data_IF_287716095710
#
_entry.id   IF_287716095710
#
_cell.length_a   1.000
_cell.length_b   1.000
_cell.length_c   1.000
_cell.angle_alpha   90.00
_cell.angle_beta   90.00
_cell.angle_gamma   90.00
#
_symmetry.space_group_name_H-M   'P 1'
#
loop_
_entity.id
_entity.type
_entity.pdbx_description
1 polymer ?
#
# COMPACT_ATOMS: atom_id res chain seq x y z
N UNK A 1 -7.22 0.90 7.67
CA UNK A 1 -6.98 1.96 6.21
C UNK A 1 -5.64 1.35 5.70
N UNK A 2 -4.72 1.74 6.76
CA UNK A 2 -2.78 1.37 6.14
C UNK A 2 -3.05 0.20 5.73
N UNK A 3 -2.70 -1.20 5.91
CA UNK A 3 -2.72 -2.78 6.02
C UNK A 3 -3.43 -2.77 4.33
N UNK A 4 -4.62 -2.25 4.38
CA UNK A 4 -5.16 -2.35 2.73
C UNK A 4 -4.08 -1.71 1.83
N UNK A 5 -3.96 -0.50 2.34
CA UNK A 5 -3.20 0.57 1.27
C UNK A 5 -2.03 0.24 1.04
N UNK A 6 -1.12 -0.41 1.89
CA UNK A 6 -0.16 -0.87 1.26
C UNK A 6 -0.18 -1.54 -0.04
N UNK A 7 -1.30 -2.26 -0.42
CA UNK A 7 -1.48 -3.06 -1.76
C UNK A 7 -1.69 -2.28 -2.78
N UNK A 8 -2.43 -0.95 -2.59
CA UNK A 8 -2.95 -0.58 -3.97
C UNK A 8 -2.23 0.16 -4.97
N UNK A 9 -1.15 0.40 -4.59
CA UNK A 9 -0.28 1.19 -5.73
C UNK A 9 1.15 0.73 -5.48
N UNK A 10 1.75 -0.27 -6.75
CA UNK A 10 3.10 -0.82 -7.12
C UNK A 10 4.11 0.32 -6.55
N UNK A 11 4.21 1.30 -6.94
CA UNK A 11 5.22 2.62 -6.04
C UNK A 11 4.98 2.78 -4.62
N UNK A 12 3.66 2.42 -4.50
CA UNK A 12 3.38 2.30 -2.93
C UNK A 12 4.19 1.00 -2.15
N UNK A 13 4.39 -0.33 -2.01
CA UNK A 13 4.21 -1.48 -1.58
C UNK A 13 5.75 -1.60 -2.17
N UNK A 14 6.41 -1.76 -3.31
CA UNK A 14 7.45 -2.11 -4.10
C UNK A 14 9.08 -1.26 -3.02
N UNK A 15 8.71 0.24 -2.90
CA UNK A 15 9.54 0.66 -2.21
C UNK A 15 9.96 0.40 -0.44
N UNK A 16 8.92 -0.01 -0.09
CA UNK A 16 8.47 -0.71 1.51
C UNK A 16 9.54 -2.09 1.30
N UNK A 17 8.60 -3.25 0.43
CA UNK A 17 9.22 -3.83 0.50
C UNK A 17 11.05 -4.29 0.06
N UNK A 18 11.35 -3.44 -0.76
CA UNK A 18 13.15 -3.12 -0.71
C UNK A 18 13.16 -2.76 0.24
N UNK A 19 13.14 -1.31 0.52
CA UNK A 19 13.95 -0.95 2.05
C UNK A 19 14.00 -1.98 3.29
N UNK A 20 12.73 -2.93 3.20
CA UNK A 20 12.64 -4.18 4.26
C UNK A 20 13.68 -5.43 3.69
N UNK A 21 13.65 -5.50 2.54
CA UNK A 21 14.53 -6.83 2.09
C UNK A 21 16.16 -6.41 2.44
N UNK A 22 17.02 -5.02 2.22
CA UNK A 22 18.21 -4.92 2.07
C UNK A 22 18.19 -4.27 3.96
N UNK A 23 17.28 -4.21 4.66
CA UNK A 23 17.71 -4.55 6.32
C UNK A 23 17.54 -5.41 7.08
N UNK A 24 16.87 -6.51 6.23
CA UNK A 24 16.52 -7.72 6.56
C UNK A 24 18.67 -8.24 5.92
N UNK A 25 18.55 -8.11 4.53
CA UNK A 25 19.85 -8.29 4.05
C UNK A 25 21.33 -8.54 5.16
N UNK A 26 21.59 -6.91 5.69
CA UNK A 26 22.12 -6.59 6.22
C UNK A 26 22.21 -6.80 7.89
N UNK A 27 21.09 -7.46 8.46
CA UNK A 27 21.00 -7.94 9.94
C UNK A 27 21.47 -9.56 10.07
N UNK A 28 22.69 -8.95 10.76
CA UNK A 28 22.96 -10.40 11.45
C UNK A 28 21.75 -11.27 12.30
N UNK A 29 21.81 -12.23 12.10
CA UNK A 29 20.81 -13.42 12.90
C UNK A 29 21.24 -13.51 14.18
N UNK A 30 20.15 -13.83 14.90
CA UNK A 30 20.82 -13.89 16.94
C UNK A 30 19.39 -15.23 17.10
N UNK A 31 20.28 -15.86 18.15
CA UNK A 31 19.24 -16.80 18.52
C UNK A 31 17.86 -17.15 19.04
N UNK A 32 17.76 -15.44 19.74
CA UNK A 32 16.64 -14.72 20.33
C UNK A 32 15.98 -13.85 19.21
N UNK A 33 16.44 -14.01 18.12
CA UNK A 33 15.34 -12.94 17.04
C UNK A 33 15.89 -13.23 15.47
N UNK A 34 14.89 -14.03 15.05
CA UNK A 34 15.32 -14.69 13.66
C UNK A 34 15.13 -13.92 12.61
N UNK A 35 15.95 -13.92 11.63
CA UNK A 35 15.82 -12.86 10.45
C UNK A 35 14.19 -12.92 9.61
N UNK A 36 13.31 -14.01 10.01
CA UNK A 36 12.17 -13.89 9.51
C UNK A 36 10.88 -12.64 10.37
N UNK A 37 11.57 -13.37 11.98
CA UNK A 37 11.12 -12.15 12.99
C UNK A 37 11.67 -10.43 12.83
N UNK A 38 12.86 -10.40 12.76
CA UNK A 38 13.13 -9.15 12.12
C UNK A 38 12.58 -8.60 10.92
N UNK A 39 12.69 -9.27 9.74
CA UNK A 39 12.09 -8.42 8.61
C UNK A 39 10.69 -8.62 8.45
N UNK A 40 9.64 -9.04 9.67
CA UNK A 40 8.17 -8.83 10.22
C UNK A 40 8.23 -7.38 10.89
N UNK A 41 8.91 -7.11 12.06
CA UNK A 41 9.14 -6.21 12.70
C UNK A 41 9.97 -4.83 11.93
N UNK A 42 10.41 -5.22 11.11
CA UNK A 42 10.75 -4.04 9.89
C UNK A 42 9.94 -4.04 9.07
N UNK A 43 8.84 -4.60 8.64
CA UNK A 43 8.15 -4.42 7.86
C UNK A 43 6.69 -3.69 8.59
N UNK A 44 6.47 -3.99 9.67
CA UNK A 44 5.23 -3.53 10.86
C UNK A 44 5.79 -1.95 10.39
N UNK A 45 7.10 -1.58 11.06
CA UNK A 45 7.58 -0.21 11.32
C UNK A 45 7.11 0.85 10.02
N UNK A 46 7.94 0.38 8.74
CA UNK A 46 7.52 0.81 7.67
C UNK A 46 6.03 1.04 7.69
N UNK A 47 5.23 0.35 7.90
CA UNK A 47 3.88 -0.19 7.27
C UNK A 47 2.70 1.06 8.14
N UNK A 48 3.39 0.92 9.34
CA UNK A 48 2.52 1.31 10.53
C UNK A 48 2.88 2.22 10.96
N UNK A 49 4.10 2.81 11.27
CA UNK A 49 4.97 3.67 12.02
C UNK A 49 5.65 3.10 13.77
N UNK A 50 4.88 1.61 13.50
CA UNK A 50 4.69 0.87 14.98
C UNK A 50 5.05 -0.38 14.50
N UNK A 51 5.76 -0.65 15.65
CA UNK A 51 6.65 -2.22 15.46
C UNK A 51 6.42 -2.69 17.29
N UNK A 52 6.00 -4.11 17.19
CA UNK A 52 6.08 -4.27 18.42
C UNK A 52 6.94 -5.57 18.61
N UNK A 53 7.65 -5.78 19.78
CA UNK A 53 8.56 -7.04 20.49
C UNK A 53 8.34 -7.43 21.17
N UNK A 54 7.81 -9.03 21.62
CA UNK A 54 7.56 -9.43 22.64
C UNK A 54 8.75 -10.52 23.00
N UNK A 55 9.19 -10.27 24.59
CA UNK A 55 9.79 -11.04 25.01
C UNK A 55 9.12 -12.18 25.59
N UNK A 56 9.56 -13.74 25.05
CA UNK A 56 9.16 -14.65 25.87
C UNK A 56 10.04 -15.49 26.62
N UNK A 57 9.76 -15.72 27.77
CA UNK A 57 10.32 -16.09 28.97
C UNK A 57 9.84 -17.69 29.00
N UNK A 58 11.20 -18.28 29.71
CA UNK A 58 10.59 -19.66 30.29
C UNK A 58 10.17 -19.76 31.59
N UNK A 59 9.50 -20.93 31.99
CA UNK A 59 9.03 -21.10 33.30
C UNK A 59 10.08 -20.33 34.43
N UNK A 60 11.04 -20.77 34.19
CA UNK A 60 12.49 -20.36 35.33
C UNK A 60 12.41 -18.85 34.76
N UNK A 61 12.17 -17.69 34.14
CA UNK A 61 12.29 -16.28 33.53
C UNK A 61 13.31 -16.44 33.07
N UNK A 62 14.09 -17.15 32.24
CA UNK A 62 15.07 -17.13 31.12
C UNK A 62 14.43 -16.62 30.03
N UNK A 63 14.60 -15.51 29.10
CA UNK A 63 14.58 -14.93 28.11
C UNK A 63 15.07 -16.07 26.89
N UNK A 64 13.94 -16.53 26.44
CA UNK A 64 13.98 -17.50 25.42
C UNK A 64 13.72 -17.87 24.12
N UNK A 65 13.07 -15.94 23.63
CA UNK A 65 13.06 -15.71 21.76
C UNK A 65 12.59 -14.39 22.22
N UNK A 66 12.23 -13.33 21.14
CA UNK A 66 12.46 -12.52 20.62
C UNK A 66 11.15 -12.44 19.70
N UNK A 67 9.45 -12.47 19.89
CA UNK A 67 8.62 -12.44 19.07
C UNK A 67 7.98 -11.08 18.17
N UNK A 68 7.82 -10.77 17.49
CA UNK A 68 7.03 -10.17 16.63
C UNK A 68 5.88 -10.03 16.76
N UNK A 69 5.22 -8.92 17.42
CA UNK A 69 3.38 -9.14 17.33
C UNK A 69 3.16 -8.11 16.40
N UNK A 70 1.85 -8.66 15.35
CA UNK A 70 1.51 -7.85 14.43
C UNK A 70 0.86 -6.30 15.14
N UNK A 71 1.31 -5.33 14.69
CA UNK A 71 1.20 -3.88 14.93
C UNK A 71 -0.59 -3.68 14.64
N UNK A 72 -0.76 -4.23 13.66
CA UNK A 72 -2.14 -3.96 13.36
C UNK A 72 -3.29 -4.42 14.66
N UNK A 73 -2.74 -5.30 15.06
CA UNK A 73 -3.51 -6.08 16.06
C UNK A 73 -3.37 -5.93 17.59
N UNK A 74 -1.64 -5.40 17.76
CA UNK A 74 -1.16 -4.91 19.07
C UNK A 74 -1.87 -3.69 19.60
N UNK A 75 -2.51 -3.54 20.47
CA UNK A 75 -3.32 -2.20 21.36
C UNK A 75 -2.33 -2.06 22.77
N UNK A 76 -1.56 -0.51 22.56
CA UNK A 76 -1.53 -0.03 24.07
C UNK A 76 -2.74 -0.65 25.41
N UNK A 77 -2.00 -0.50 26.51
CA UNK A 77 -3.01 -0.73 27.50
C UNK A 77 -3.00 0.72 28.01
N UNK A 78 -4.16 1.49 28.87
CA UNK A 78 -4.29 2.62 29.94
C UNK A 78 -3.19 2.61 30.58
N UNK A 79 -2.26 1.25 31.22
CA UNK A 79 -1.22 1.37 32.05
C UNK A 79 -0.19 1.54 30.78
N UNK A 80 0.93 2.18 31.06
CA UNK A 80 2.09 2.01 30.09
C UNK A 80 2.77 0.90 29.54
N UNK A 81 2.77 -0.01 31.38
CA UNK A 81 3.81 -1.17 30.73
C UNK A 81 3.25 -2.49 30.11
N UNK A 82 1.01 -2.10 30.08
CA UNK A 82 0.62 -3.21 29.53
C UNK A 82 0.57 -3.31 28.06
N UNK A 83 0.28 -4.35 27.06
CA UNK A 83 -0.12 -4.23 25.96
C UNK A 83 -1.28 -5.34 25.69
N UNK A 84 -1.88 -5.36 24.53
CA UNK A 84 -2.71 -6.29 24.40
C UNK A 84 -2.86 -6.89 22.80
N UNK A 85 -2.94 -8.23 22.43
CA UNK A 85 -3.33 -8.48 21.61
C UNK A 85 -4.94 -8.83 20.95
N UNK A 86 -5.17 -7.72 20.31
CA UNK A 86 -6.46 -8.11 19.96
C UNK A 86 -6.73 -8.44 18.43
N UNK A 87 -6.99 -9.48 17.91
CA UNK A 87 -7.44 -9.85 16.79
C UNK A 87 -8.91 -9.65 16.83
N UNK A 88 -9.13 -10.13 17.69
CA UNK A 88 -11.43 -10.06 17.75
C UNK A 88 -11.55 -9.87 19.42
N UNK A 89 -12.34 -8.64 18.74
CA UNK A 89 -12.65 -7.53 20.01
C UNK A 89 -13.25 -8.69 21.56
N UNK A 90 -13.71 -10.12 21.14
CA UNK A 90 -14.46 -11.00 22.00
C UNK A 90 -13.39 -11.73 22.98
N UNK A 91 -12.08 -11.73 22.36
CA UNK A 91 -10.74 -12.63 23.09
C UNK A 91 -9.58 -11.93 22.87
N UNK A 92 -9.34 -10.51 23.71
CA UNK A 92 -8.41 -9.57 23.86
C UNK A 92 -7.11 -10.89 24.85
N UNK A 93 -6.09 -10.48 24.36
CA UNK A 93 -5.19 -11.62 24.90
C UNK A 93 -3.94 -10.73 25.43
N UNK A 94 -3.70 -10.47 27.44
CA UNK A 94 -2.91 -9.77 27.46
C UNK A 94 -1.60 -9.98 27.47
N UNK A 95 -0.74 -9.16 27.24
CA UNK A 95 0.51 -9.45 26.98
C UNK A 95 1.23 -8.88 28.48
N UNK A 96 2.45 -9.61 29.15
CA UNK A 96 2.38 -9.81 30.91
C UNK A 96 2.98 -8.54 30.41
N UNK A 97 2.68 -7.62 31.71
CA UNK A 97 3.51 -6.11 31.88
C UNK A 97 5.38 -6.50 31.52
N UNK A 98 5.70 -5.22 31.39
CA UNK A 98 6.80 -4.62 30.56
C UNK A 98 7.43 -5.56 29.69
N UNK A 99 6.75 -6.46 29.05
CA UNK A 99 7.85 -7.51 28.36
C UNK A 99 7.46 -7.61 26.83
N UNK A 100 6.97 -6.39 26.28
CA UNK A 100 6.80 -5.45 25.26
C UNK A 100 7.34 -4.54 24.83
N UNK A 101 8.35 -4.22 23.46
CA UNK A 101 9.07 -3.16 23.45
C UNK A 101 8.06 -2.47 22.08
N UNK A 102 7.50 -1.23 22.37
CA UNK A 102 7.02 -0.54 21.05
C UNK A 102 7.93 0.26 20.59
N UNK A 103 8.88 0.16 19.64
CA UNK A 103 8.84 0.80 18.20
C UNK A 103 7.92 2.13 17.62
N UNK A 104 7.95 2.86 17.90
CA UNK A 104 7.31 4.11 17.13
C UNK A 104 7.63 5.27 15.92
N UNK A 105 7.44 5.48 15.11
CA UNK A 105 7.78 6.86 14.50
C UNK A 105 7.22 7.91 15.34
N UNK A 106 7.47 9.46 15.37
CA UNK A 106 7.27 9.93 16.80
C UNK A 106 6.40 10.87 15.33
N UNK A 107 5.23 10.81 15.97
CA UNK A 107 3.86 12.24 15.55
C UNK A 107 3.41 13.57 16.14
N UNK A 108 3.25 14.27 15.47
CA UNK A 108 2.92 15.82 15.77
C UNK A 108 1.65 15.84 17.01
N UNK A 109 0.61 15.10 16.55
CA UNK A 109 -0.70 15.36 17.26
C UNK A 109 -0.87 14.22 18.39
N UNK A 110 -0.20 13.07 18.10
CA UNK A 110 -0.08 12.00 19.42
C UNK A 110 1.27 11.48 20.21
N UNK A 111 1.31 11.16 21.41
CA UNK A 111 2.61 10.48 21.81
C UNK A 111 2.57 8.46 21.95
N UNK A 112 1.09 8.49 21.87
CA UNK A 112 0.77 6.79 22.20
C UNK A 112 1.21 6.13 20.70
N UNK A 113 1.33 6.24 19.88
CA UNK A 113 1.20 5.60 18.36
C UNK A 113 1.94 6.56 17.32
N UNK A 114 2.70 5.74 16.47
CA UNK A 114 3.66 6.42 15.31
C UNK A 114 2.64 6.74 14.53
N UNK A 115 2.73 7.07 13.43
CA UNK A 115 2.37 7.66 12.14
C UNK A 115 3.81 7.10 10.81
N UNK A 116 3.03 6.57 9.79
CA UNK A 116 4.41 6.31 8.87
C UNK A 116 4.52 7.97 8.15
N UNK A 117 5.68 8.27 7.64
CA UNK A 117 5.81 9.32 7.40
C UNK A 117 5.28 9.60 5.59
N UNK A 118 5.09 8.30 5.11
CA UNK A 118 4.30 8.44 3.49
C UNK A 118 2.86 8.73 3.81
N UNK A 119 1.96 9.11 4.84
CA UNK A 119 0.91 9.79 4.94
C UNK A 119 -0.15 10.08 4.15
N UNK A 120 0.60 11.39 4.30
CA UNK A 120 0.20 12.50 2.91
C UNK A 120 0.33 11.38 1.41
N UNK A 121 0.64 10.61 1.17
CA UNK A 121 0.78 10.33 -0.48
C UNK A 121 -0.18 9.45 -0.19
N UNK A 122 -0.90 8.67 1.02
CA UNK A 122 -2.40 7.99 0.73
C UNK A 122 -3.19 8.21 -0.40
N UNK A 123 -3.92 9.34 -0.55
CA UNK A 123 -4.09 10.03 -1.72
C UNK A 123 -3.99 9.78 -2.74
N UNK A 124 -2.52 9.98 -3.43
CA UNK A 124 -2.25 9.11 -4.78
C UNK A 124 -2.13 8.26 -4.96
N UNK A 125 -2.18 7.40 -3.52
CA UNK A 125 -1.64 5.80 -3.72
C UNK A 125 -3.49 5.20 -4.35
N UNK A 126 -4.40 5.90 -3.31
CA UNK A 126 -5.79 5.24 -3.92
C UNK A 126 -5.92 6.07 -4.99
N UNK A 127 -6.10 7.27 -5.47
CA UNK A 127 -6.46 7.61 -6.84
C UNK A 127 -5.22 6.98 -8.21
N UNK A 128 -3.92 6.45 -7.77
CA UNK A 128 -3.50 5.63 -8.52
C UNK A 128 -3.45 4.23 -8.76
N UNK A 129 -4.09 3.40 -7.63
CA UNK A 129 -5.36 2.35 -7.57
C UNK A 129 -6.21 2.66 -8.29
N UNK A 130 -7.43 3.41 -8.36
CA UNK A 130 -8.70 3.60 -8.87
C UNK A 130 -8.59 3.62 -10.31
N UNK A 131 -7.25 4.60 -10.70
CA UNK A 131 -7.11 4.64 -12.36
C UNK A 131 -6.69 3.29 -12.90
N UNK A 132 -5.75 2.67 -12.11
CA UNK A 132 -5.68 1.12 -12.83
C UNK A 132 -6.63 0.30 -12.77
N UNK A 133 -8.24 0.46 -12.01
CA UNK A 133 -9.11 -0.65 -11.73
C UNK A 133 -9.84 -0.08 -12.73
N UNK A 134 -10.07 0.91 -13.28
CA UNK A 134 -10.89 1.72 -14.61
C UNK A 134 -10.25 0.93 -15.30
N UNK A 135 -8.88 1.49 -15.75
CA UNK A 135 -8.67 0.90 -17.06
C UNK A 135 -8.58 -0.75 -16.78
N UNK A 136 -8.54 -1.40 -15.94
CA UNK A 136 -8.68 -2.88 -16.36
C UNK A 136 -10.66 -3.03 -16.62
N UNK A 137 -10.90 -2.68 -15.67
CA UNK A 137 -12.28 -2.60 -16.41
C UNK A 137 -12.82 -2.19 -17.38
N UNK A 138 -12.11 -1.17 -17.83
CA UNK A 138 -12.41 -0.44 -19.38
C UNK A 138 -12.07 -1.25 -20.19
N UNK A 139 -10.85 -2.05 -20.49
CA UNK A 139 -10.61 -3.05 -21.53
C UNK A 139 -11.24 -4.61 -20.77
N UNK A 140 -11.82 -4.44 -19.80
CA UNK A 140 -12.44 -5.92 -20.02
C UNK A 140 -14.04 -5.93 -20.36
N UNK A 141 -14.48 -4.47 -20.44
CA UNK A 141 -15.89 -3.77 -21.50
C UNK A 141 -15.50 -3.64 -22.72
N UNK A 142 -14.65 -4.21 -22.99
CA UNK A 142 -14.35 -3.68 -24.77
C UNK A 142 -13.78 -2.52 -25.10
N UNK A 143 -13.45 -1.41 -23.86
CA UNK A 143 -12.88 -0.43 -24.55
C UNK A 143 -13.92 0.45 -24.79
N UNK A 144 -15.77 0.51 -23.49
CA UNK A 144 -16.61 1.25 -23.57
C UNK A 144 -17.04 1.88 -22.49
N UNK A 145 -16.98 2.91 -22.10
CA UNK A 145 -16.80 3.76 -20.71
C UNK A 145 -18.92 3.48 -20.77
N UNK A 146 -19.56 3.03 -21.35
CA UNK A 146 -21.45 3.23 -21.46
C UNK A 146 -21.18 3.85 -22.30
N UNK A 147 -22.90 3.79 -22.70
CA UNK A 147 -23.60 5.14 -23.49
C UNK A 147 -25.05 5.25 -23.01
N UNK A 148 -25.41 6.36 -23.50
CA UNK A 148 -26.80 6.86 -23.96
C UNK A 148 -27.68 6.37 -24.70
N UNK A 149 -28.14 5.54 -24.93
CA UNK A 149 -29.66 4.91 -26.34
C UNK A 149 -30.29 5.90 -26.34
N UNK A 150 -30.45 6.29 -26.98
CA UNK A 150 -31.31 7.84 -27.15
C UNK A 150 -32.69 7.43 -28.15
N UNK A 151 -33.79 6.77 -28.01
CA UNK A 151 -34.60 6.77 -28.77
C UNK A 151 -36.26 7.64 -28.75
N UNK A 152 -35.99 8.29 -30.11
CA UNK A 152 -36.90 9.38 -30.67
C UNK A 152 -38.17 8.47 -31.57
N UNK A 153 -37.69 7.87 -32.04
CA UNK A 153 -38.39 7.06 -33.09
C UNK A 153 -39.95 6.62 -32.03
N UNK A 154 -41.24 6.79 -32.59
CA UNK A 154 -42.51 6.51 -32.06
C UNK A 154 -42.85 5.19 -31.97
N UNK A 155 -42.41 4.59 -30.95
CA UNK A 155 -42.51 2.82 -31.47
C UNK A 155 -44.11 2.70 -31.17
N UNK A 156 -44.51 1.79 -32.62
CA UNK A 156 -45.94 1.17 -32.60
C UNK A 156 -46.12 0.42 -31.53
N UNK A 157 -45.67 -0.13 -30.51
CA UNK A 157 -45.70 -1.01 -29.36
C UNK A 157 -44.89 -0.76 -28.15
N UNK A 158 -45.17 -0.74 -27.09
CA UNK A 158 -44.50 -0.16 -25.73
C UNK A 158 -44.22 -1.99 -25.09
N UNK A 159 -44.35 -2.90 -25.39
CA UNK A 159 -43.73 -4.11 -25.43
C UNK A 159 -42.27 -3.78 -25.72
N UNK A 160 -42.00 -3.24 -27.29
CA UNK A 160 -41.03 -3.33 -27.81
C UNK A 160 -39.69 -2.56 -27.10
N UNK A 161 -40.11 -1.13 -26.45
CA UNK A 161 -39.43 -0.14 -26.00
C UNK A 161 -39.13 -1.19 -24.31
N UNK A 162 -39.88 -2.02 -23.92
CA UNK A 162 -39.58 -2.50 -22.53
C UNK A 162 -38.43 -3.68 -22.77
N UNK A 163 -38.45 -4.41 -24.18
CA UNK A 163 -37.89 -5.51 -24.63
C UNK A 163 -36.60 -4.55 -24.90
N UNK A 164 -36.32 -3.65 -25.44
CA UNK A 164 -34.96 -3.08 -25.58
C UNK A 164 -34.38 -2.54 -24.81
N UNK A 165 -35.08 -1.69 -23.86
CA UNK A 165 -34.77 -1.52 -22.45
C UNK A 165 -34.06 -3.03 -20.99
N UNK A 166 -35.05 -4.13 -21.49
CA UNK A 166 -33.90 -4.68 -20.78
C UNK A 166 -33.35 -5.79 -21.24
N UNK A 167 -32.89 -5.98 -22.48
CA UNK A 167 -31.52 -6.34 -23.36
C UNK A 167 -30.67 -5.07 -22.47
N UNK A 168 -31.02 -4.02 -22.92
CA UNK A 168 -30.14 -2.79 -22.21
C UNK A 168 -29.49 -3.42 -20.87
N UNK A 169 -30.74 -3.24 -19.89
CA UNK A 169 -30.38 -3.90 -19.04
C UNK A 169 -29.53 -5.15 -18.03
N UNK A 170 -29.62 -6.06 -19.25
CA UNK A 170 -28.94 -7.35 -19.21
C UNK A 170 -27.83 -7.02 -20.08
N UNK A 171 -27.71 -6.44 -20.78
CA UNK A 171 -26.36 -6.39 -21.41
C UNK A 171 -25.09 -5.39 -20.85
N UNK A 172 -25.24 -5.61 -19.19
CA UNK A 172 -24.46 -5.40 -18.62
C UNK A 172 -22.84 -5.88 -18.82
N UNK A 173 -21.73 -4.54 -19.26
CA UNK A 173 -20.21 -5.26 -19.24
C UNK A 173 -20.30 -5.56 -18.03
N UNK A 174 -19.22 -6.75 -18.44
CA UNK A 174 -18.27 -7.09 -16.62
C UNK A 174 -17.97 -5.56 -15.84
N UNK A 175 -18.60 -4.91 -14.62
CA UNK A 175 -18.05 -4.07 -14.19
C UNK A 175 -19.14 -3.00 -13.84
N UNK A 176 -18.36 -1.91 -13.44
CA UNK A 176 -19.04 -0.53 -13.08
C UNK A 176 -19.40 0.72 -13.93
N UNK A 177 -19.66 0.08 -14.80
CA UNK A 177 -20.49 0.98 -16.27
C UNK A 177 -21.58 1.20 -16.55
N UNK A 178 -22.41 2.07 -16.17
CA UNK A 178 -23.92 1.65 -16.67
C UNK A 178 -24.37 2.68 -18.07
N UNK A 179 -25.35 1.27 -18.61
CA UNK A 179 -25.43 1.98 -20.16
C UNK A 179 -26.75 2.96 -19.51
N UNK A 180 -27.46 3.85 -20.25
CA UNK A 180 -28.44 4.91 -19.82
C UNK A 180 -29.79 4.46 -20.80
N UNK A 181 -30.90 4.79 -21.02
CA UNK A 181 -31.75 4.51 -21.81
C UNK A 181 -32.77 5.53 -21.78
N UNK A 182 -32.78 6.31 -22.97
CA UNK A 182 -34.05 7.42 -22.61
C UNK A 182 -34.72 7.67 -23.91
N UNK A 183 -35.79 7.81 -23.49
CA UNK A 183 -36.86 7.24 -24.49
C UNK A 183 -37.95 8.56 -24.09
N UNK A 184 -37.87 9.95 -25.89
CA UNK A 184 -38.14 10.72 -26.29
C UNK A 184 -39.38 11.00 -27.35
N UNK A 185 -40.25 10.42 -27.67
CA UNK A 185 -41.44 10.11 -28.54
C UNK A 185 -41.75 11.72 -29.25
N UNK A 186 -41.60 11.64 -30.72
CA UNK A 186 -41.53 13.03 -31.57
C UNK A 186 -40.00 13.54 -31.27
N UNK A 187 -38.97 13.49 -31.25
CA UNK A 187 -37.73 14.06 -31.20
C UNK A 187 -37.18 14.39 -32.92
N UNK A 188 -35.76 15.02 -32.97
CA UNK A 188 -35.38 15.22 -34.42
C UNK A 188 -34.82 13.77 -34.93
N UNK A 189 -35.17 13.55 -36.05
CA UNK A 189 -34.96 12.62 -37.28
C UNK A 189 -34.12 11.67 -37.27
N UNK A 190 -33.28 11.10 -36.70
CA UNK A 190 -32.40 9.99 -36.17
C UNK A 190 -33.08 9.04 -35.14
N UNK A 191 -33.77 8.07 -35.53
CA UNK A 191 -35.11 7.44 -34.88
C UNK A 191 -34.16 6.75 -33.63
N UNK A 192 -33.32 6.14 -33.97
CA UNK A 192 -32.57 5.52 -32.54
C UNK A 192 -30.80 6.26 -32.49
N UNK A 193 -30.79 6.84 -31.37
CA UNK A 193 -28.94 7.72 -31.32
C UNK A 193 -28.54 7.05 -30.06
N UNK A 194 -27.28 6.44 -30.13
CA UNK A 194 -26.27 5.99 -29.59
C UNK A 194 -25.28 6.88 -29.28
N UNK A 195 -25.53 8.16 -28.10
CA UNK A 195 -24.47 8.79 -27.41
C UNK A 195 -23.73 8.04 -26.86
N UNK A 196 -22.54 8.13 -27.24
CA UNK A 196 -21.28 7.66 -25.78
C UNK A 196 -21.50 8.72 -24.71
N UNK A 197 -21.17 8.15 -23.62
CA UNK A 197 -20.99 8.89 -22.14
C UNK A 197 -19.56 9.54 -22.62
N UNK A 198 -19.09 9.98 -23.56
CA UNK A 198 -18.04 11.12 -23.46
C UNK A 198 -16.49 10.38 -23.22
N UNK A 199 -16.36 9.83 -24.68
CA UNK A 199 -14.94 9.05 -24.21
C UNK A 199 -14.07 10.12 -24.60
N UNK A 200 -14.10 11.57 -24.81
CA UNK A 200 -13.53 12.42 -25.04
C UNK A 200 -12.16 12.78 -24.43
N UNK A 201 -12.38 12.93 -23.39
CA UNK A 201 -11.11 13.14 -22.25
C UNK A 201 -10.29 12.05 -21.62
N UNK A 202 -10.31 10.61 -21.97
CA UNK A 202 -10.44 10.31 -20.89
C UNK A 202 -8.36 8.88 -20.92
N UNK A 203 -8.07 9.26 -21.90
CA UNK A 203 -7.30 8.30 -22.31
C UNK A 203 -5.33 8.86 -21.52
N UNK A 204 -5.79 10.63 -21.93
CA UNK A 204 -4.71 11.27 -21.66
C UNK A 204 -4.77 11.43 -19.88
N UNK A 205 -6.22 11.59 -19.65
CA UNK A 205 -5.84 11.85 -18.49
C UNK A 205 -5.64 10.72 -17.19
N UNK A 206 -6.30 9.76 -17.65
CA UNK A 206 -5.57 8.07 -16.98
C UNK A 206 -4.10 8.46 -16.71
N UNK A 207 -3.44 8.48 -17.70
CA UNK A 207 -1.69 8.20 -18.15
C UNK A 207 -1.35 9.41 -17.35
N UNK A 208 -1.76 11.06 -17.40
CA UNK A 208 -1.36 12.12 -16.31
C UNK A 208 -1.60 11.94 -14.89
N UNK A 209 -2.94 11.19 -14.61
CA UNK A 209 -2.73 10.93 -13.32
C UNK A 209 -2.04 9.53 -12.89
N UNK A 210 -2.19 8.84 -13.36
CA UNK A 210 -0.95 7.56 -13.24
C UNK A 210 0.64 7.84 -13.25
N UNK A 211 0.92 9.00 -13.66
CA UNK A 211 2.25 9.60 -13.64
C UNK A 211 2.39 10.80 -12.82
N UNK A 212 1.35 11.40 -12.80
CA UNK A 212 1.86 12.11 -11.12
C UNK A 212 1.13 11.61 -9.68
N UNK A 213 0.58 10.80 -9.72
CA UNK A 213 0.47 9.88 -8.54
C UNK A 213 1.69 8.68 -8.33
N UNK A 214 2.34 8.32 -9.45
CA UNK A 214 3.36 7.73 -9.51
C UNK A 214 4.47 8.91 -8.66
N UNK A 215 4.62 9.51 -9.18
CA UNK A 215 6.02 10.70 -8.63
C UNK A 215 5.54 11.08 -6.99
N UNK A 216 4.54 11.38 -6.72
CA UNK A 216 4.11 11.67 -5.52
C UNK A 216 4.54 10.52 -4.54
N UNK A 217 4.29 9.31 -5.01
CA UNK A 217 4.84 7.78 -4.21
C UNK A 217 6.25 8.13 -4.04
N UNK A 218 6.88 7.91 -5.29
CA UNK A 218 8.40 7.80 -5.09
C UNK A 218 9.01 8.50 -4.49
N UNK A 219 8.20 10.08 -4.19
CA UNK A 219 8.98 11.33 -3.52
C UNK A 219 8.64 11.18 -2.03
N UNK A 220 7.75 10.38 -1.53
CA UNK A 220 7.55 9.90 -0.55
C UNK A 220 8.30 9.22 0.13
N UNK A 221 8.63 8.14 -0.56
CA UNK A 221 9.01 6.98 -0.29
C UNK A 221 10.66 6.92 -0.50
N UNK A 222 10.99 8.06 -0.86
CA UNK A 222 12.48 8.75 -1.05
C UNK A 222 13.32 7.45 -1.56
N UNK A 223 12.65 6.07 -2.39
CA UNK A 223 13.94 5.20 -2.70
C UNK A 223 13.73 5.50 -4.33
N UNK A 224 14.86 5.58 -4.77
CA UNK A 224 15.61 5.56 -6.26
C UNK A 224 15.30 4.67 -7.02
N UNK A 225 14.32 5.15 -8.44
CA UNK A 225 13.67 4.38 -9.15
C UNK A 225 14.59 2.95 -9.55
N UNK A 226 15.42 3.11 -10.05
CA UNK A 226 17.02 2.25 -10.19
C UNK A 226 16.55 0.54 -9.08
N UNK A 227 16.61 1.23 -7.64
CA UNK A 227 16.35 -0.06 -6.52
C UNK A 227 14.89 -0.73 -6.95
N UNK A 228 13.95 -0.69 -7.95
CA UNK A 228 12.78 -0.99 -7.82
C UNK A 228 12.34 -1.73 -9.05
N UNK A 229 14.00 -1.49 -9.94
CA UNK A 229 13.33 -2.39 -11.07
C UNK A 229 12.90 -1.14 -12.26
N UNK A 230 12.35 -0.22 -11.69
CA UNK A 230 12.31 0.86 -13.12
C UNK A 230 13.20 1.20 -14.23
N UNK A 231 12.01 1.22 -15.07
CA UNK A 231 13.06 1.90 -16.62
C UNK A 231 13.36 3.17 -16.55
N UNK A 232 14.29 4.04 -16.00
CA UNK A 232 13.41 5.61 -16.32
C UNK A 232 13.21 6.03 -17.96
N UNK A 233 12.35 7.07 -17.93
CA UNK A 233 11.71 7.34 -19.17
C UNK A 233 12.69 8.46 -19.72
N UNK A 234 13.91 8.99 -19.16
CA UNK A 234 15.10 9.27 -19.64
C UNK A 234 16.53 9.05 -19.38
N UNK A 235 16.74 8.23 -20.13
CA UNK A 235 18.47 7.45 -20.03
C UNK A 235 19.49 8.64 -19.87
N UNK A 236 19.30 9.93 -20.29
CA UNK A 236 20.20 10.87 -19.55
C UNK A 236 20.65 11.64 -18.20
N UNK A 237 19.49 11.05 -17.69
CA UNK A 237 19.71 11.78 -16.03
C UNK A 237 19.95 10.42 -15.40
N UNK A 238 20.20 9.12 -15.47
CA UNK A 238 20.06 7.92 -14.28
C UNK A 238 21.47 8.40 -13.52
N UNK A 239 22.25 8.95 -13.49
CA UNK A 239 23.47 8.60 -12.35
C UNK A 239 23.98 7.87 -12.26
N UNK A 240 25.60 7.29 -11.65
CA UNK A 240 26.16 6.03 -10.90
C UNK A 240 25.14 5.26 -9.65
N UNK A 241 24.85 4.51 -10.71
CA UNK A 241 23.31 3.67 -9.66
C UNK A 241 23.93 3.01 -8.04
N UNK A 242 25.22 2.75 -8.73
CA UNK A 242 25.85 1.90 -7.39
C UNK A 242 26.04 3.89 -6.03
N UNK A 243 26.46 4.57 -6.86
CA UNK A 243 26.45 6.27 -5.71
C UNK A 243 25.03 6.36 -5.53
N UNK A 244 24.43 6.07 -6.53
CA UNK A 244 22.84 6.38 -5.94
C UNK A 244 22.24 5.47 -4.69
N UNK A 245 22.74 4.12 -4.67
CA UNK A 245 22.55 2.76 -3.97
C UNK A 245 23.50 3.59 -2.39
N UNK A 246 24.47 3.62 -2.34
CA UNK A 246 25.04 4.41 -1.42
C UNK A 246 24.64 5.74 -0.88
N UNK A 247 23.82 6.34 -1.21
CA UNK A 247 23.50 7.64 -0.79
C UNK A 247 22.09 7.47 -0.31
N UNK A 248 21.01 6.70 -0.73
CA UNK A 248 20.04 6.09 -0.33
C UNK A 248 20.43 5.20 1.25
N UNK A 249 21.28 4.21 1.04
CA UNK A 249 21.62 3.38 2.33
C UNK A 249 22.24 4.45 3.47
N UNK A 250 22.72 5.43 3.13
CA UNK A 250 23.58 5.93 4.30
C UNK A 250 21.93 7.12 4.67
N UNK A 251 21.13 7.65 3.90
CA UNK A 251 20.13 8.38 4.16
C UNK A 251 18.46 8.17 4.80
N UNK A 252 18.43 6.94 3.97
CA UNK A 252 17.38 6.27 4.62
C UNK A 252 17.52 4.93 5.10
N UNK A 253 17.91 4.06 4.78
CA UNK A 253 18.57 2.70 5.60
C UNK A 253 19.40 2.83 7.17
N UNK A 254 20.70 3.27 7.05
CA UNK A 254 21.48 3.67 8.38
C UNK A 254 20.48 4.13 9.55
N UNK A 255 19.59 5.24 9.55
CA UNK A 255 18.64 5.65 10.70
C UNK A 255 17.51 4.74 10.92
N UNK A 256 16.64 4.28 10.11
CA UNK A 256 16.01 2.99 10.56
C UNK A 256 17.12 1.82 11.04
N UNK A 257 18.39 1.65 10.81
CA UNK A 257 18.82 0.53 11.24
C UNK A 257 19.29 1.09 12.85
N UNK A 258 19.99 2.11 13.09
CA UNK A 258 19.85 2.72 14.52
C UNK A 258 18.84 2.67 15.14
N UNK A 259 17.07 3.13 14.75
CA UNK A 259 15.80 3.13 15.26
C UNK A 259 15.46 1.35 15.91
N UNK A 260 16.12 0.81 14.94
CA UNK A 260 15.81 -0.73 15.45
C UNK A 260 17.06 -1.26 16.45
N UNK A 261 18.10 -0.29 16.61
CA UNK A 261 19.03 -0.77 17.42
C UNK A 261 18.47 -0.32 18.69
N UNK A 262 17.31 0.32 19.04
CA UNK A 262 16.62 0.69 20.66
C UNK A 262 16.31 -0.06 21.25
N UNK A 263 16.11 -1.56 20.28
CA UNK A 263 15.39 -2.75 21.18
C UNK A 263 16.93 -3.34 21.92
N UNK A 264 18.26 -3.30 21.59
CA UNK A 264 18.86 -3.60 22.38
C UNK A 264 18.87 -2.82 24.01
N UNK A 265 19.28 -1.18 23.49
CA UNK A 265 19.00 -0.56 24.95
C UNK A 265 18.14 -0.97 25.48
N UNK A 266 16.99 -0.98 25.48
CA UNK A 266 15.59 -1.57 25.43
C UNK A 266 16.22 -2.95 26.48
N UNK A 267 17.02 -3.84 26.13
CA UNK A 267 16.96 -5.30 26.28
C UNK A 267 18.25 -5.62 27.64
N UNK A 268 19.05 -4.13 27.24
CA UNK A 268 20.17 -4.16 27.92
C UNK A 268 21.19 -5.68 27.12
N UNK A 269 20.73 -6.12 26.08
CA UNK A 269 21.65 -6.64 25.64
C UNK A 269 21.65 -6.39 23.67
N UNK A 270 23.11 -7.20 23.19
CA UNK A 270 22.85 -6.68 21.49
C UNK A 270 22.30 -7.83 20.34
N UNK A 271 20.97 -7.46 20.80
CA UNK A 271 20.19 -8.76 19.74
C UNK A 271 20.62 -8.34 18.24
N UNK A 272 20.26 -6.61 18.18
CA UNK A 272 20.21 -6.69 16.52
C UNK A 272 21.39 -6.15 16.36
N UNK A 273 21.87 -6.54 15.79
CA UNK A 273 22.89 -6.68 14.70
C UNK A 273 22.81 -6.16 13.08
N UNK A 274 23.94 -5.12 12.40
CA UNK A 274 23.84 -5.03 11.16
C UNK A 274 25.64 -5.36 10.44
N UNK A 275 25.44 -6.17 9.70
CA UNK A 275 26.81 -5.85 8.44
C UNK A 275 26.78 -4.53 7.82
N UNK A 276 28.11 -4.21 7.22
CA UNK A 276 28.48 -3.18 6.48
C UNK A 276 27.64 -3.43 4.92
N UNK A 277 27.10 -2.30 4.50
CA UNK A 277 26.13 -2.42 3.51
C UNK A 277 27.66 -2.65 2.30
N UNK A 278 27.83 -3.79 1.36
CA UNK A 278 28.73 -3.53 0.46
C UNK A 278 28.09 -4.06 -0.64
N UNK A 279 28.16 -3.45 -2.02
CA UNK A 279 28.00 -4.09 -3.40
C UNK A 279 28.35 -5.71 -3.65
N UNK A 280 29.78 -5.72 -3.18
CA UNK A 280 30.73 -6.62 -3.91
C UNK A 280 29.83 -8.53 -3.19
N UNK A 281 29.64 -9.17 -4.06
CA UNK A 281 29.42 -10.26 -4.09
C UNK A 281 30.03 -10.92 -2.55
N UNK A 282 29.13 -11.42 -1.67
CA UNK A 282 29.39 -12.58 -0.58
C UNK A 282 30.79 -13.54 -0.44
N UNK A 283 31.79 -13.49 -0.73
CA UNK A 283 32.59 -14.69 -0.85
C UNK A 283 31.46 -15.83 -0.32
#
# INVERSE_FOLDING_TARGET
>A
GLAKSLRSAVHHSSPIYVKRNVLASTYIPHPLLSRQDFSRFALDYLVFGNAFLEQRHSVTGQLIKLLTSPAKYTRRGVDDSVFWFVENFTQPHEFAPDTVFHLLEPDINQEIYGLPEYLSALNSAWLNESATLFRRKYYQNGAHAGYIMYVTDPAQSATDVESLREAMRNSKGLGNFKNLFFYAPGGKPDGIKIVPLSEVATKDDFFNIKKASAADLMDAHRVPFQLMGGKPENIGSMGDVEKVAKVFVRNELSPLQDRFREVNDWLGMEVIRFKEYTLDNPE
#
